data_IF_193200337954
#
_entry.id   IF_193200337954
#
_cell.length_a   1.000
_cell.length_b   1.000
_cell.length_c   1.000
_cell.angle_alpha   90.00
_cell.angle_beta   90.00
_cell.angle_gamma   90.00
#
_symmetry.space_group_name_H-M   'P 1'
#
loop_
_entity.id
_entity.type
_entity.pdbx_description
1 polymer ?
#
# COMPACT_ATOMS: atom_id res chain seq x y z
N UNK A 1 -9.31 -4.23 -9.85
CA UNK A 1 -8.79 -5.40 -10.24
C UNK A 1 -8.78 -6.74 -9.72
N UNK A 2 -8.06 -6.40 -8.18
CA UNK A 2 -7.81 -7.34 -7.56
C UNK A 2 -8.32 -8.49 -6.89
N UNK A 3 -9.72 -8.14 -7.33
CA UNK A 3 -10.81 -9.72 -7.28
C UNK A 3 -10.44 -10.62 -8.14
N UNK A 4 -10.20 -10.36 -9.01
CA UNK A 4 -10.08 -10.56 -10.37
C UNK A 4 -9.17 -11.79 -10.55
N UNK A 5 -8.22 -11.32 -10.30
CA UNK A 5 -6.63 -11.78 -10.06
C UNK A 5 -6.39 -12.76 -9.03
N UNK A 6 -7.33 -12.66 -8.04
CA UNK A 6 -7.63 -13.60 -6.57
C UNK A 6 -8.18 -14.81 -7.37
N UNK A 7 -9.14 -14.58 -7.87
CA UNK A 7 -10.02 -15.68 -8.38
C UNK A 7 -9.32 -16.67 -9.76
N UNK A 8 -8.48 -15.66 -10.47
CA UNK A 8 -7.96 -16.29 -10.76
C UNK A 8 -6.40 -17.30 -10.74
N UNK A 9 -5.91 -17.08 -9.93
CA UNK A 9 -5.08 -17.26 -9.34
C UNK A 9 -5.50 -18.46 -8.12
N UNK A 10 -6.39 -18.52 -7.46
CA UNK A 10 -6.82 -19.06 -6.38
C UNK A 10 -6.36 -18.88 -4.83
N UNK A 11 -5.73 -17.67 -4.93
CA UNK A 11 -5.18 -16.76 -3.82
C UNK A 11 -6.08 -16.35 -2.92
N UNK A 12 -6.36 -16.18 -1.73
CA UNK A 12 -6.99 -15.56 -1.31
C UNK A 12 -6.81 -13.96 -1.26
N UNK A 13 -8.26 -13.33 -0.97
CA UNK A 13 -8.52 -11.99 -1.17
C UNK A 13 -8.12 -10.87 0.06
N UNK A 14 -6.63 -10.22 0.60
CA UNK A 14 -7.01 -9.71 1.45
C UNK A 14 -7.13 -8.14 1.28
N UNK A 15 -8.05 -7.53 2.36
CA UNK A 15 -8.28 -5.90 1.94
C UNK A 15 -7.57 -5.46 3.30
N UNK A 16 -6.87 -4.65 2.95
CA UNK A 16 -6.21 -3.63 3.81
C UNK A 16 -6.01 -2.11 3.81
N UNK A 17 -6.49 -1.96 5.00
CA UNK A 17 -7.10 -0.37 5.46
C UNK A 17 -5.96 0.84 5.68
N UNK A 18 -6.16 2.01 5.19
CA UNK A 18 -5.90 2.92 5.17
C UNK A 18 -5.94 3.74 6.53
N UNK A 19 -4.48 4.29 6.88
CA UNK A 19 -4.91 5.51 8.01
C UNK A 19 -4.96 7.23 6.93
N UNK A 20 -6.02 7.58 7.45
CA UNK A 20 -6.30 8.83 6.25
C UNK A 20 -5.95 9.96 7.26
N UNK A 21 -5.57 11.31 6.87
CA UNK A 21 -5.27 12.67 7.75
C UNK A 21 -5.51 13.47 7.02
N UNK A 22 -5.34 14.45 7.72
CA UNK A 22 -5.92 16.26 7.24
C UNK A 22 -4.37 16.43 7.59
N UNK A 23 -3.94 17.87 6.78
CA UNK A 23 -2.98 18.41 7.44
C UNK A 23 -3.76 20.01 7.08
N UNK A 24 -3.68 20.43 8.18
CA UNK A 24 -3.72 21.78 8.35
C UNK A 24 -2.67 22.41 8.14
N UNK A 25 -2.84 23.55 6.97
CA UNK A 25 -1.55 24.36 6.53
C UNK A 25 -1.34 25.64 7.89
N UNK A 26 -2.36 25.88 8.40
CA UNK A 26 -2.21 27.54 9.30
C UNK A 26 -1.46 26.93 10.32
N UNK A 27 -2.05 25.57 10.98
CA UNK A 27 -1.56 24.96 12.17
C UNK A 27 -0.32 24.31 12.07
N UNK A 28 0.23 24.23 11.09
CA UNK A 28 0.91 23.15 10.55
C UNK A 28 0.87 21.47 11.84
N UNK A 29 -0.20 21.40 11.52
CA UNK A 29 -1.12 19.87 12.79
C UNK A 29 -1.36 18.94 11.32
N UNK A 30 -0.82 17.58 11.79
CA UNK A 30 -1.78 16.52 10.82
C UNK A 30 -2.49 16.09 12.12
N UNK A 31 -4.01 15.64 11.13
CA UNK A 31 -4.37 15.36 12.40
C UNK A 31 -5.42 14.13 11.78
N UNK A 32 -5.04 12.71 12.10
CA UNK A 32 -5.57 11.39 11.66
C UNK A 32 -6.63 10.92 12.09
N UNK A 33 -7.59 10.37 11.15
CA UNK A 33 -9.03 9.86 11.28
C UNK A 33 -9.28 9.08 11.96
N UNK A 34 -10.15 9.04 13.52
CA UNK A 34 -10.25 8.30 14.19
C UNK A 34 -11.87 7.79 14.26
N UNK A 35 -11.86 6.51 14.94
CA UNK A 35 -13.39 6.16 15.10
C UNK A 35 -14.45 6.67 13.87
N UNK A 36 -15.47 7.45 14.22
CA UNK A 36 -16.22 8.06 13.14
C UNK A 36 -15.67 8.42 11.67
N UNK A 37 -14.49 9.14 11.97
CA UNK A 37 -14.39 9.96 10.80
C UNK A 37 -13.38 8.09 9.89
N UNK A 38 -12.48 7.55 10.28
CA UNK A 38 -12.05 6.32 9.45
C UNK A 38 -13.09 5.44 9.13
N UNK A 39 -14.22 5.55 9.96
CA UNK A 39 -15.07 4.50 9.50
C UNK A 39 -15.92 5.08 7.75
N UNK A 40 -16.45 6.77 8.38
CA UNK A 40 -16.69 7.32 7.26
C UNK A 40 -15.84 7.02 6.27
N UNK A 41 -14.79 7.20 6.04
CA UNK A 41 -13.32 7.59 4.85
C UNK A 41 -13.55 6.04 3.98
N UNK A 42 -13.66 5.03 4.85
CA UNK A 42 -13.28 3.44 4.12
C UNK A 42 -15.04 2.93 3.83
N UNK A 43 -15.85 3.56 4.35
CA UNK A 43 -17.47 3.45 3.58
C UNK A 43 -17.61 4.51 2.51
N UNK A 44 -16.29 5.51 2.52
CA UNK A 44 -16.83 6.35 0.78
C UNK A 44 -17.52 6.06 0.12
N UNK A 45 -18.26 6.54 -0.40
CA UNK A 45 -18.63 6.06 -2.07
C UNK A 45 -17.78 5.68 -2.98
N UNK A 46 -17.71 4.88 -3.24
CA UNK A 46 -16.60 4.15 -4.81
C UNK A 46 -16.82 4.92 -6.19
N UNK A 47 -16.88 6.10 -6.68
CA UNK A 47 -17.51 6.06 -8.03
C UNK A 47 -17.21 5.19 -8.81
N UNK A 48 -18.47 5.01 -9.61
CA UNK A 48 -19.12 3.77 -10.10
C UNK A 48 -17.91 3.21 -11.41
N UNK A 49 -16.96 4.32 -11.98
CA UNK A 49 -15.60 4.08 -12.76
C UNK A 49 -14.43 3.62 -12.08
N UNK A 50 -14.13 3.96 -10.71
CA UNK A 50 -12.98 3.33 -9.58
C UNK A 50 -13.24 2.44 -9.41
N UNK A 51 -13.15 1.02 -9.85
CA UNK A 51 -13.80 -0.21 -9.16
C UNK A 51 -12.44 -0.77 -8.31
N UNK A 52 -12.25 0.02 -7.51
CA UNK A 52 -11.13 -0.23 -5.92
C UNK A 52 -11.69 0.87 -5.17
N UNK A 53 -11.25 0.01 -3.95
CA UNK A 53 -11.54 0.89 -2.49
C UNK A 53 -11.15 1.68 -1.94
N UNK A 54 -12.19 3.03 -2.07
CA UNK A 54 -11.87 3.97 -1.06
C UNK A 54 -11.78 3.81 0.64
N UNK A 55 -10.30 4.28 0.68
CA UNK A 55 -9.71 3.90 2.08
C UNK A 55 -9.73 2.34 2.60
N UNK A 56 -9.63 1.53 1.21
CA UNK A 56 -9.31 0.32 1.77
C UNK A 56 -8.11 -0.09 0.32
N UNK A 57 -7.12 -0.84 0.40
CA UNK A 57 -6.65 -1.37 -0.73
C UNK A 57 -6.52 -2.84 -0.41
N UNK A 58 -7.06 -3.65 -1.84
CA UNK A 58 -6.91 -4.79 -1.94
C UNK A 58 -5.48 -5.25 -2.52
N UNK A 59 -4.99 -6.17 -2.32
CA UNK A 59 -3.52 -6.46 -2.37
C UNK A 59 -3.33 -8.14 -2.72
N UNK A 60 -3.22 -8.75 -3.35
CA UNK A 60 -2.69 -10.37 -3.70
C UNK A 60 -0.91 -10.20 -3.86
N UNK A 61 -0.63 -11.26 -3.27
CA UNK A 61 0.87 -11.39 -3.73
C UNK A 61 0.91 -12.47 -5.51
N UNK A 62 1.85 -11.91 -5.83
CA UNK A 62 2.15 -12.06 -7.45
C UNK A 62 0.79 -10.82 -8.25
N UNK A 63 0.27 -10.04 -7.71
CA UNK A 63 -0.46 -9.17 -8.87
C UNK A 63 0.25 -8.49 -8.93
N UNK A 64 0.34 -7.81 -10.65
CA UNK A 64 1.07 -6.73 -11.20
C UNK A 64 0.77 -5.19 -10.15
N UNK A 65 2.15 -4.46 -9.48
CA UNK A 65 1.64 -2.95 -9.00
C UNK A 65 2.41 -1.70 -9.91
N UNK A 66 1.81 -0.69 -9.42
CA UNK A 66 2.59 0.53 -10.11
C UNK A 66 2.89 1.41 -8.86
N UNK A 67 4.10 1.71 -9.08
CA UNK A 67 4.82 2.95 -7.66
C UNK A 67 3.98 4.03 -8.29
N UNK A 68 3.73 4.55 -7.35
CA UNK A 68 2.90 6.02 -8.05
C UNK A 68 3.87 7.41 -7.30
N UNK A 69 4.72 7.02 -6.65
CA UNK A 69 5.46 7.84 -6.02
C UNK A 69 6.86 8.05 -6.40
N UNK A 70 7.75 9.36 -6.38
CA UNK A 70 9.57 8.90 -6.45
C UNK A 70 9.98 8.71 -5.38
N UNK A 71 10.60 7.35 -5.14
CA UNK A 71 11.27 7.24 -4.06
C UNK A 71 12.54 7.46 -3.88
N UNK A 72 13.02 6.61 -4.72
CA UNK A 72 14.66 6.47 -5.44
C UNK A 72 15.32 6.39 -6.88
N UNK A 73 14.58 7.59 -7.51
CA UNK A 73 14.81 8.10 -8.66
C UNK A 73 16.43 7.89 -9.09
N UNK A 74 17.07 7.68 -8.45
CA UNK A 74 18.90 7.37 -9.07
C UNK A 74 19.10 5.65 -8.69
N UNK A 75 18.25 4.78 -7.86
CA UNK A 75 17.77 3.57 -8.02
C UNK A 75 16.49 2.89 -9.13
N UNK A 76 16.50 3.99 -9.86
CA UNK A 76 14.82 3.45 -10.72
C UNK A 76 13.62 2.92 -9.88
N UNK A 77 13.77 3.17 -8.91
CA UNK A 77 12.36 3.29 -8.11
C UNK A 77 11.29 4.73 -8.54
N UNK A 78 10.94 5.22 -9.52
CA UNK A 78 9.85 6.17 -9.24
C UNK A 78 8.66 6.48 -10.14
N UNK A 79 7.91 6.85 -9.66
CA UNK A 79 6.68 7.32 -10.59
C UNK A 79 6.61 6.23 -11.62
N UNK A 80 5.69 5.07 -11.60
CA UNK A 80 5.06 4.43 -12.90
C UNK A 80 6.23 3.14 -13.09
N UNK A 81 7.20 3.31 -12.08
CA UNK A 81 8.08 1.43 -11.99
C UNK A 81 6.81 0.39 -12.05
N UNK A 82 7.05 -0.28 -12.75
CA UNK A 82 5.57 -1.07 -12.87
C UNK A 82 7.02 -2.80 -11.76
N UNK A 83 5.89 -2.98 -11.22
CA UNK A 83 6.54 -4.52 -10.32
C UNK A 83 5.63 -5.73 -10.16
N UNK A 84 5.71 -6.41 -9.18
CA UNK A 84 5.18 -7.83 -8.44
C UNK A 84 5.21 -7.18 -7.17
N UNK A 85 3.88 -7.73 -6.67
CA UNK A 85 3.84 -7.21 -5.56
C UNK A 85 4.41 -8.46 -4.68
N UNK A 86 5.46 -9.00 -3.89
CA UNK A 86 5.76 -10.51 -3.40
C UNK A 86 5.59 -10.76 -2.12
N UNK A 87 5.54 -9.39 -1.22
CA UNK A 87 4.98 -9.25 0.05
C UNK A 87 4.43 -8.11 0.67
N UNK A 88 4.13 -8.64 2.00
CA UNK A 88 3.24 -7.45 2.41
C UNK A 88 3.35 -7.82 4.14
N UNK A 89 4.01 -6.71 4.19
CA UNK A 89 3.74 -6.62 5.61
C UNK A 89 2.76 -5.49 6.39
N UNK A 90 1.95 -6.12 7.34
CA UNK A 90 0.81 -5.88 7.93
C UNK A 90 1.15 -5.63 9.64
N UNK A 91 0.20 -5.05 10.27
CA UNK A 91 -0.44 -5.13 11.75
C UNK A 91 -2.04 -5.39 11.67
N UNK A 92 -2.58 -6.26 12.83
CA UNK A 92 -3.47 -6.45 13.18
C UNK A 92 -4.31 -5.31 14.42
N UNK A 93 -5.35 -4.46 14.24
CA UNK A 93 -6.00 -3.46 15.17
C UNK A 93 -7.47 -3.48 15.30
N UNK A 94 -7.62 -4.16 16.19
CA UNK A 94 -9.23 -4.36 16.70
C UNK A 94 -9.84 -4.89 14.97
N UNK A 95 -8.71 -6.47 15.45
CA UNK A 95 -9.40 -7.22 13.28
C UNK A 95 -9.27 -6.76 12.59
N UNK A 96 -8.68 -5.39 12.39
CA UNK A 96 -8.52 -5.09 11.15
C UNK A 96 -6.95 -5.13 10.49
N UNK A 97 -6.67 -5.08 9.84
CA UNK A 97 -5.67 -5.30 8.60
C UNK A 97 -4.74 -4.07 8.12
N UNK A 98 -3.95 -3.77 8.56
CA UNK A 98 -3.93 -2.09 8.00
C UNK A 98 -1.78 -2.68 7.34
N UNK A 99 -1.61 -2.14 5.98
CA UNK A 99 -0.88 -2.69 5.40
C UNK A 99 0.33 -1.28 5.99
N UNK A 100 1.57 -1.98 6.48
CA UNK A 100 2.50 -0.99 6.91
C UNK A 100 3.59 -1.00 6.19
N UNK A 101 4.20 -2.36 5.08
CA UNK A 101 4.68 -2.18 3.91
C UNK A 101 4.38 -2.83 2.82
N UNK A 102 5.01 -3.01 1.71
CA UNK A 102 4.87 -3.91 0.17
C UNK A 102 6.36 -3.99 0.18
N UNK A 103 6.63 -5.71 -0.44
CA UNK A 103 7.64 -5.54 -0.95
C UNK A 103 7.49 -6.32 -2.41
N UNK A 104 8.23 -5.33 -3.48
CA UNK A 104 7.85 -5.27 -4.66
C UNK A 104 9.39 -5.52 -5.95
N UNK A 105 8.97 -6.52 -6.06
CA UNK A 105 10.30 -7.12 -7.05
C UNK A 105 9.94 -6.14 -8.23
N UNK A 106 11.00 -5.13 -8.38
CA UNK A 106 11.00 -4.13 -9.50
C UNK A 106 12.32 -4.92 -10.88
N UNK A 107 11.81 -4.71 -11.83
CA UNK A 107 13.00 -5.60 -12.86
C UNK A 107 14.17 -4.83 -13.28
N UNK A 108 14.12 -3.23 -12.70
CA UNK A 108 15.28 -2.34 -12.85
C UNK A 108 15.80 -1.29 -11.93
N UNK A 109 15.29 -2.30 -10.71
CA UNK A 109 15.52 -2.19 -9.32
C UNK A 109 17.23 -2.90 -9.09
N UNK A 110 18.24 -2.68 -8.62
CA UNK A 110 19.05 -3.95 -8.11
C UNK A 110 19.56 -3.54 -6.65
N UNK A 111 20.16 -4.32 -5.71
CA UNK A 111 20.69 -3.90 -4.83
C UNK A 111 20.82 -5.37 -3.87
N UNK A 112 22.73 -5.76 -4.21
CA UNK A 112 23.15 -6.67 -3.66
C UNK A 112 23.06 -7.38 -2.09
N UNK A 113 22.93 -6.16 -1.44
CA UNK A 113 22.52 -5.70 0.10
C UNK A 113 21.01 -6.22 0.76
N UNK A 114 20.04 -5.90 -0.28
CA UNK A 114 18.93 -5.87 0.45
C UNK A 114 18.12 -6.26 1.22
N UNK A 115 18.69 -7.19 2.27
CA UNK A 115 18.21 -8.13 3.25
C UNK A 115 17.17 -9.19 2.52
N UNK A 116 17.05 -9.40 1.12
CA UNK A 116 16.15 -10.00 0.35
C UNK A 116 16.71 -11.34 -0.30
N UNK A 117 16.04 -12.12 -0.53
CA UNK A 117 16.99 -13.77 -1.32
C UNK A 117 17.01 -13.10 -2.51
N UNK A 118 15.96 -12.46 -3.14
CA UNK A 118 16.27 -11.47 -4.80
C UNK A 118 16.65 -10.40 -4.38
N UNK A 119 17.35 -9.76 -5.19
CA UNK A 119 18.08 -8.50 -4.71
C UNK A 119 17.26 -6.90 -6.21
N UNK A 120 16.27 -7.59 -6.75
CA UNK A 120 15.32 -6.92 -7.28
C UNK A 120 14.30 -6.73 -6.65
N UNK A 121 13.94 -7.30 -5.33
CA UNK A 121 13.25 -6.49 -4.14
C UNK A 121 13.21 -5.60 -3.50
N UNK A 122 12.33 -4.51 -2.93
CA UNK A 122 12.55 -3.54 -2.70
C UNK A 122 10.92 -3.74 -1.59
N UNK A 123 11.62 -3.16 0.03
CA UNK A 123 10.20 -2.75 0.91
C UNK A 123 10.09 -1.85 0.11
N UNK A 124 9.17 -1.30 -0.03
CA UNK A 124 8.21 0.18 0.37
C UNK A 124 7.30 0.80 1.50
N UNK A 125 7.77 1.08 2.66
CA UNK A 125 6.76 1.39 3.41
C UNK A 125 6.24 3.21 3.60
N UNK A 126 5.47 3.50 4.08
CA UNK A 126 5.16 5.01 4.25
C UNK A 126 5.91 4.98 5.44
N UNK A 127 6.55 6.08 5.66
CA UNK A 127 6.73 7.02 7.23
C UNK A 127 6.19 7.42 8.16
N UNK A 128 5.30 6.94 8.16
CA UNK A 128 4.19 7.49 9.26
C UNK A 128 4.58 7.29 10.61
N UNK A 129 4.83 7.89 11.36
CA UNK A 129 5.08 8.08 12.35
C UNK A 129 4.24 6.99 13.74
N UNK A 130 5.42 6.51 14.79
CA UNK A 130 4.77 5.59 15.51
C UNK A 130 3.36 5.78 16.20
N UNK A 131 3.20 4.21 15.97
CA UNK A 131 1.32 3.98 16.39
C UNK A 131 1.30 4.21 18.01
N UNK A 132 1.06 5.39 19.00
CA UNK A 132 1.01 5.27 20.46
C UNK A 132 -0.56 5.45 20.34
#
# INVERSE_FOLDING_TARGET
MTKAFAKATGQEFHVYYSEDYVTDKELRRTRYFVGREASDAWKAEIKSDARDLSGRLGLVVGMPVIVVDNVAVELGISNGSRGTLVGIKYATVRERRYALSADVRLPNYFNSSSGHDDPHVVTISTIVGTLT
#
